data_IF_017747971372
#
_entry.id   IF_017747971372
#
_cell.length_a   1.000
_cell.length_b   1.000
_cell.length_c   1.000
_cell.angle_alpha   90.00
_cell.angle_beta   90.00
_cell.angle_gamma   90.00
#
_symmetry.space_group_name_H-M   'P 1'
#
loop_
_entity.id
_entity.type
_entity.pdbx_description
1 polymer ?
#
# COMPACT_ATOMS: atom_id res chain seq x y z
N UNK A 1 -67.96 -3.94 13.29
CA UNK A 1 -68.02 -2.83 14.13
C UNK A 1 -65.98 -2.68 14.10
N UNK A 2 -65.39 -2.56 13.26
CA UNK A 2 -63.65 -2.93 13.89
C UNK A 2 -63.26 -1.48 14.91
N UNK A 3 -63.06 -2.39 16.03
CA UNK A 3 -62.38 -1.34 16.80
C UNK A 3 -61.09 -0.82 16.63
N UNK A 4 -60.42 0.05 16.13
CA UNK A 4 -59.25 0.63 15.81
C UNK A 4 -58.81 1.53 17.33
N UNK A 5 -57.64 0.42 17.84
CA UNK A 5 -57.43 1.00 18.89
C UNK A 5 -55.98 1.72 18.73
N UNK A 6 -56.22 2.89 19.06
CA UNK A 6 -54.87 4.16 18.70
C UNK A 6 -53.84 3.53 20.00
N UNK A 7 -52.80 3.89 19.38
CA UNK A 7 -51.60 3.90 20.24
C UNK A 7 -51.39 5.13 21.67
N UNK A 8 -50.82 4.52 22.19
CA UNK A 8 -50.95 5.43 23.41
C UNK A 8 -49.68 6.38 23.24
N UNK A 9 -49.45 7.98 23.58
CA UNK A 9 -48.65 8.33 23.43
C UNK A 9 -47.13 7.77 24.60
N UNK A 10 -47.40 7.48 25.71
CA UNK A 10 -46.27 6.49 26.67
C UNK A 10 -45.92 5.75 25.47
N UNK A 11 -46.40 4.72 25.02
CA UNK A 11 -45.56 3.55 24.20
C UNK A 11 -45.07 4.26 23.06
N UNK A 12 -45.44 5.41 22.27
CA UNK A 12 -44.75 5.70 21.38
C UNK A 12 -42.93 6.13 21.92
N UNK A 13 -43.54 7.23 23.18
CA UNK A 13 -42.62 7.40 24.18
C UNK A 13 -41.57 6.41 24.36
N UNK A 14 -41.87 5.24 25.20
CA UNK A 14 -40.74 4.29 25.36
C UNK A 14 -39.90 4.13 24.33
N UNK A 15 -40.42 3.80 23.22
CA UNK A 15 -40.10 3.19 21.76
C UNK A 15 -39.07 3.80 21.68
N UNK A 16 -39.00 5.36 21.20
CA UNK A 16 -37.75 6.22 20.45
C UNK A 16 -37.24 6.10 22.28
N UNK A 17 -37.00 5.94 22.91
CA UNK A 17 -36.03 6.04 24.66
C UNK A 17 -35.54 4.93 24.59
N UNK A 18 -36.20 4.02 24.05
CA UNK A 18 -35.80 2.20 24.15
C UNK A 18 -34.56 2.12 22.66
N UNK A 19 -35.14 2.49 21.69
CA UNK A 19 -34.33 3.21 20.15
C UNK A 19 -32.87 3.88 20.38
N UNK A 20 -33.13 4.80 21.39
CA UNK A 20 -32.35 5.93 21.31
C UNK A 20 -31.09 5.19 22.08
N UNK A 21 -31.50 4.58 23.32
CA UNK A 21 -30.75 3.79 24.46
C UNK A 21 -29.53 2.77 23.56
N UNK A 22 -30.37 1.91 23.32
CA UNK A 22 -30.10 0.41 21.84
C UNK A 22 -29.04 1.11 21.21
N UNK A 23 -29.21 2.20 20.31
CA UNK A 23 -28.74 3.07 19.62
C UNK A 23 -27.26 3.74 19.75
N UNK A 24 -26.96 3.79 20.98
CA UNK A 24 -25.78 4.66 21.48
C UNK A 24 -24.93 3.18 21.97
N UNK A 25 -25.33 2.19 22.33
CA UNK A 25 -24.45 1.27 23.02
C UNK A 25 -24.00 0.53 21.64
N UNK A 26 -24.71 0.15 20.53
CA UNK A 26 -24.08 -0.59 19.56
C UNK A 26 -22.98 0.08 18.35
N UNK A 27 -22.78 1.22 18.49
CA UNK A 27 -21.42 2.16 18.51
C UNK A 27 -19.86 1.82 18.92
N UNK A 28 -19.96 1.82 20.31
CA UNK A 28 -18.83 1.35 21.10
C UNK A 28 -17.82 0.25 20.79
N UNK A 29 -18.50 -0.72 20.05
CA UNK A 29 -17.64 -1.93 19.74
C UNK A 29 -17.43 -1.87 17.87
N UNK A 30 -18.05 -0.85 17.07
CA UNK A 30 -18.05 -1.16 16.20
C UNK A 30 -16.78 -0.55 15.07
N UNK A 31 -16.36 0.43 16.22
CA UNK A 31 -14.94 0.98 15.21
C UNK A 31 -14.49 0.73 15.14
N UNK A 32 -13.78 -1.09 16.26
CA UNK A 32 -12.84 -1.62 17.07
C UNK A 32 -12.75 -2.55 15.72
N UNK A 33 -14.09 -3.22 15.81
CA UNK A 33 -14.47 -4.27 14.57
C UNK A 33 -13.89 -4.06 13.36
N UNK A 34 -14.21 -2.55 12.89
CA UNK A 34 -14.38 -2.57 11.45
C UNK A 34 -12.61 -2.00 11.55
N UNK A 35 -11.88 -1.68 12.38
CA UNK A 35 -10.26 -1.84 11.92
C UNK A 35 -9.81 -2.99 12.18
N UNK A 36 -10.25 -3.95 12.82
CA UNK A 36 -9.38 -5.49 12.14
C UNK A 36 -9.96 -6.32 11.18
N UNK A 37 -10.87 -5.55 10.70
CA UNK A 37 -11.44 -6.04 9.16
C UNK A 37 -10.86 -5.48 8.03
N UNK A 38 -10.72 -4.37 8.85
CA UNK A 38 -9.57 -3.37 7.48
C UNK A 38 -8.66 -4.28 7.26
N UNK A 39 -7.75 -4.40 8.89
CA UNK A 39 -6.18 -5.02 8.49
C UNK A 39 -6.33 -6.14 8.13
N UNK A 40 -7.32 -7.36 8.25
CA UNK A 40 -7.30 -8.78 7.97
C UNK A 40 -7.50 -8.58 6.17
N UNK A 41 -8.50 -7.66 6.04
CA UNK A 41 -8.42 -7.43 4.44
C UNK A 41 -7.80 -7.15 3.85
N UNK A 42 -6.91 -6.12 4.23
CA UNK A 42 -5.03 -5.41 4.10
C UNK A 42 -4.61 -6.52 3.91
N UNK A 43 -4.47 -7.96 4.48
CA UNK A 43 -3.45 -8.41 4.25
C UNK A 43 -4.24 -9.77 3.31
N UNK A 44 -4.82 -9.36 3.12
CA UNK A 44 -4.94 -10.43 2.04
C UNK A 44 -5.11 -10.14 0.88
N UNK A 45 -4.95 -8.79 0.67
CA UNK A 45 -4.76 -7.77 -0.37
C UNK A 45 -3.39 -8.12 -0.95
N UNK A 46 -2.63 -7.71 0.39
CA UNK A 46 -0.98 -7.71 0.44
C UNK A 46 -0.64 -9.01 -0.32
N UNK A 47 -1.26 -10.80 0.22
CA UNK A 47 -1.25 -11.66 -0.39
C UNK A 47 -1.23 -11.68 -2.09
N UNK A 48 -2.38 -11.39 -1.73
CA UNK A 48 -2.62 -11.05 -3.46
C UNK A 48 -2.00 -10.32 -4.53
N UNK A 49 -1.17 -8.93 -4.24
CA UNK A 49 -0.56 -8.01 -4.79
C UNK A 49 0.99 -8.85 -4.66
N UNK A 50 1.40 -9.82 -3.69
CA UNK A 50 2.46 -10.34 -3.31
C UNK A 50 2.77 -11.39 -5.20
N UNK A 51 1.49 -12.19 -4.70
CA UNK A 51 1.26 -13.20 -5.92
C UNK A 51 1.29 -12.24 -7.66
N UNK A 52 1.10 -11.43 -7.86
CA UNK A 52 0.68 -10.34 -8.76
C UNK A 52 2.30 -10.25 -9.24
N UNK A 53 3.07 -9.53 -8.34
CA UNK A 53 4.64 -9.39 -8.16
C UNK A 53 5.46 -10.94 -8.58
N UNK A 54 5.05 -12.00 -7.97
CA UNK A 54 5.56 -13.19 -8.34
C UNK A 54 5.51 -13.49 -9.39
N UNK A 55 4.33 -13.40 -10.03
CA UNK A 55 3.77 -13.20 -11.37
C UNK A 55 4.67 -12.79 -12.64
N UNK A 56 4.91 -11.65 -12.07
CA UNK A 56 5.83 -10.22 -13.50
C UNK A 56 7.41 -10.51 -13.03
N UNK A 57 7.87 -10.86 -12.01
CA UNK A 57 9.24 -11.71 -11.99
C UNK A 57 9.49 -13.32 -12.36
N UNK A 58 8.34 -13.89 -12.55
CA UNK A 58 8.69 -15.18 -13.06
C UNK A 58 8.15 -15.08 -14.78
N UNK A 59 7.37 -14.27 -15.31
CA UNK A 59 7.23 -14.09 -16.68
C UNK A 59 8.28 -13.10 -17.35
N UNK A 60 9.09 -11.93 -16.40
CA UNK A 60 9.36 -11.35 -17.24
C UNK A 60 11.31 -12.17 -16.65
N UNK A 61 11.14 -12.98 -16.14
CA UNK A 61 13.19 -13.42 -15.71
C UNK A 61 13.69 -12.37 -14.59
N UNK A 62 13.33 -11.37 -14.89
CA UNK A 62 13.69 -9.61 -14.29
C UNK A 62 13.34 -9.73 -12.68
N UNK A 63 14.35 -9.24 -12.06
CA UNK A 63 13.89 -8.79 -10.33
C UNK A 63 12.72 -7.79 -10.45
N UNK A 64 12.37 -7.36 -9.28
CA UNK A 64 11.18 -6.03 -9.04
C UNK A 64 12.04 -5.12 -9.48
N UNK A 65 13.04 -5.02 -8.99
CA UNK A 65 14.09 -4.03 -9.37
C UNK A 65 14.44 -3.11 -10.99
N UNK A 66 14.22 -4.36 -11.77
CA UNK A 66 14.64 -4.34 -12.80
C UNK A 66 13.38 -4.40 -14.18
N UNK A 67 12.20 -4.81 -13.22
CA UNK A 67 10.84 -4.49 -13.44
C UNK A 67 10.67 -2.91 -13.63
N UNK A 68 11.01 -2.60 -12.80
CA UNK A 68 10.16 -1.32 -12.00
C UNK A 68 11.15 -0.05 -12.61
N UNK A 69 12.15 -0.42 -12.78
CA UNK A 69 12.99 0.75 -13.58
C UNK A 69 12.89 1.13 -15.13
N UNK A 70 12.21 0.41 -15.65
CA UNK A 70 11.99 0.26 -17.22
C UNK A 70 10.74 0.82 -17.27
N UNK A 71 11.27 2.44 -17.06
CA UNK A 71 9.59 3.19 -17.36
C UNK A 71 10.05 3.53 -18.35
N UNK A 72 9.28 3.95 -19.62
CA UNK A 72 9.70 4.58 -20.92
C UNK A 72 8.79 6.14 -20.55
N UNK A 73 8.94 7.01 -20.96
CA UNK A 73 7.96 8.11 -20.64
C UNK A 73 7.28 8.22 -22.34
N UNK A 74 5.85 8.74 -22.53
CA UNK A 74 5.12 8.87 -23.30
C UNK A 74 6.29 9.35 -24.84
N UNK A 75 7.03 9.52 -24.89
CA UNK A 75 8.27 9.54 -26.04
C UNK A 75 9.24 8.62 -26.44
N UNK A 76 8.92 7.16 -25.16
CA UNK A 76 9.87 6.41 -25.73
C UNK A 76 11.24 6.18 -25.22
N UNK A 77 11.20 7.49 -24.47
CA UNK A 77 12.75 7.67 -23.92
C UNK A 77 12.61 6.76 -22.57
N UNK A 78 13.97 6.06 -21.72
CA UNK A 78 13.86 5.69 -20.28
C UNK A 78 13.58 6.43 -19.37
N UNK A 79 12.76 7.03 -18.93
CA UNK A 79 12.55 7.51 -17.88
C UNK A 79 13.51 7.03 -16.32
N UNK A 80 14.45 6.81 -15.99
CA UNK A 80 15.37 6.49 -15.19
C UNK A 80 14.66 6.96 -13.56
N UNK A 81 13.81 6.16 -13.28
CA UNK A 81 12.24 6.34 -11.84
C UNK A 81 13.81 6.79 -10.75
N UNK A 82 14.66 5.87 -11.32
CA UNK A 82 15.95 6.05 -10.03
C UNK A 82 17.28 6.03 -10.93
N UNK A 83 18.11 7.51 -10.48
CA UNK A 83 19.18 7.30 -10.67
C UNK A 83 19.44 7.55 -9.66
N UNK A 84 20.01 6.61 -8.81
CA UNK A 84 20.43 6.34 -7.28
C UNK A 84 19.92 6.28 -6.14
N UNK A 85 18.30 6.16 -6.12
CA UNK A 85 17.96 6.22 -5.04
C UNK A 85 16.73 5.01 -5.54
N UNK A 86 16.81 3.97 -4.13
CA UNK A 86 15.74 2.68 -4.76
C UNK A 86 14.18 3.41 -4.70
N UNK A 87 13.47 1.72 -4.92
CA UNK A 87 12.27 2.47 -5.32
C UNK A 87 11.64 2.80 -3.00
N UNK A 88 12.50 3.11 -2.36
CA UNK A 88 12.00 3.72 -1.12
C UNK A 88 11.14 5.22 -2.05
N UNK A 89 9.97 4.54 -1.88
CA UNK A 89 9.30 6.01 -2.49
C UNK A 89 8.77 6.34 -3.91
N UNK A 90 8.30 6.76 -4.36
CA UNK A 90 8.15 7.63 -5.56
C UNK A 90 9.64 8.77 -5.63
N UNK A 91 10.25 8.78 -5.81
CA UNK A 91 10.69 10.50 -5.24
C UNK A 91 9.71 11.14 -4.85
N UNK A 92 8.76 11.55 -5.80
CA UNK A 92 7.50 12.59 -4.98
C UNK A 92 6.71 12.40 -4.30
N UNK A 93 7.16 11.38 -3.43
CA UNK A 93 6.67 11.05 -2.08
C UNK A 93 7.53 10.50 -1.41
N UNK A 94 8.89 11.08 -1.24
CA UNK A 94 9.92 10.89 -0.54
C UNK A 94 9.50 12.25 0.84
N UNK A 95 10.22 11.70 1.90
CA UNK A 95 10.43 12.27 3.44
C UNK A 95 11.50 13.57 2.70
N UNK A 96 12.51 13.62 1.47
CA UNK A 96 12.82 14.34 1.41
C UNK A 96 12.77 15.27 0.83
N UNK A 97 11.46 14.66 -0.26
CA UNK A 97 11.00 16.39 -1.18
C UNK A 97 9.50 16.59 -0.71
N UNK A 98 8.91 16.09 0.19
CA UNK A 98 7.52 16.33 1.33
C UNK A 98 7.56 16.65 2.38
N UNK A 99 8.49 16.36 3.33
CA UNK A 99 8.79 16.47 4.84
C UNK A 99 8.68 15.36 5.17
N UNK A 100 9.24 15.01 6.60
CA UNK A 100 8.80 13.95 7.31
C UNK A 100 7.26 14.12 7.69
N UNK A 101 6.74 12.74 8.10
CA UNK A 101 4.88 12.53 8.59
C UNK A 101 4.40 12.92 6.98
N UNK A 102 4.72 13.19 5.83
CA UNK A 102 3.64 13.45 4.78
C UNK A 102 2.97 12.49 4.73
N UNK A 103 1.34 12.47 4.21
CA UNK A 103 0.40 11.93 4.00
C UNK A 103 0.42 11.53 2.86
N UNK A 104 0.17 10.40 2.61
CA UNK A 104 -0.08 9.60 1.10
C UNK A 104 -1.46 9.74 0.56
N UNK A 105 -2.50 9.82 1.83
CA UNK A 105 -3.89 9.44 1.50
C UNK A 105 -4.46 10.89 0.83
N UNK A 106 -5.63 10.57 -0.10
CA UNK A 106 -6.25 11.45 -0.95
C UNK A 106 -5.36 12.53 -1.43
N UNK A 107 -4.72 12.18 -1.92
CA UNK A 107 -3.65 12.86 -2.59
C UNK A 107 -4.44 13.01 -4.63
N UNK A 108 -4.25 13.64 -4.85
CA UNK A 108 -5.32 14.60 -6.47
C UNK A 108 -4.28 13.48 -7.08
N UNK A 109 -4.92 12.30 -8.39
CA UNK A 109 -4.19 11.79 -9.34
C UNK A 109 -2.98 12.53 -10.41
N UNK A 110 -3.06 13.81 -9.98
CA UNK A 110 -2.41 14.76 -10.69
C UNK A 110 -0.73 15.14 -10.09
N UNK A 111 -1.20 14.73 -8.59
CA UNK A 111 0.46 14.69 -7.86
C UNK A 111 1.00 13.88 -8.16
N UNK A 112 2.17 14.25 -8.50
CA UNK A 112 3.32 13.82 -9.03
C UNK A 112 3.70 12.69 -8.70
N UNK A 113 3.41 12.42 -7.04
CA UNK A 113 3.85 11.25 -6.28
C UNK A 113 2.52 9.93 -6.66
N UNK A 114 1.14 10.03 -6.67
CA UNK A 114 0.36 9.62 -7.50
C UNK A 114 0.74 8.81 -8.47
N UNK A 115 1.15 9.90 -9.44
CA UNK A 115 1.64 9.77 -10.85
C UNK A 115 2.99 8.55 -11.47
N UNK A 116 3.97 8.91 -10.70
CA UNK A 116 5.07 7.65 -10.72
C UNK A 116 4.77 6.28 -9.85
N UNK A 117 3.90 6.55 -8.82
CA UNK A 117 3.20 5.06 -8.35
C UNK A 117 2.71 4.24 -9.25
N UNK A 118 1.59 4.80 -9.78
CA UNK A 118 0.63 4.37 -11.02
C UNK A 118 1.32 3.84 -12.00
N UNK A 119 2.41 4.42 -12.39
CA UNK A 119 3.44 3.74 -13.79
C UNK A 119 3.87 2.36 -12.75
N UNK A 120 4.52 3.15 -11.81
CA UNK A 120 5.03 1.78 -11.20
C UNK A 120 4.38 0.47 -11.11
N UNK A 121 3.35 0.71 -10.74
CA UNK A 121 2.51 -0.97 -10.97
C UNK A 121 1.65 -1.07 -11.93
N UNK A 122 1.85 -0.19 -13.44
CA UNK A 122 1.32 -0.33 -14.66
C UNK A 122 2.37 -1.07 -14.99
N UNK A 123 3.99 -0.96 -15.03
CA UNK A 123 4.73 -2.01 -15.26
C UNK A 123 4.51 -3.05 -14.90
N UNK A 124 4.33 -3.28 -13.58
CA UNK A 124 4.17 -4.72 -12.56
C UNK A 124 3.23 -5.52 -13.69
N UNK A 125 1.57 -4.70 -13.20
CA UNK A 125 0.84 -5.45 -13.60
C UNK A 125 0.66 -5.61 -15.14
N UNK A 126 1.34 -5.04 -16.21
CA UNK A 126 1.80 -5.62 -17.36
C UNK A 126 2.75 -6.52 -16.99
N UNK A 127 3.83 -6.56 -16.77
CA UNK A 127 4.39 -7.49 -16.45
C UNK A 127 4.28 -8.91 -16.59
N UNK A 128 2.98 -8.87 -15.24
CA UNK A 128 2.15 -10.02 -15.16
C UNK A 128 1.25 -10.26 -15.84
N UNK A 129 0.84 -9.78 -16.61
CA UNK A 129 -0.21 -9.99 -17.37
C UNK A 129 -1.94 -9.44 -17.48
N UNK A 130 -1.79 -8.81 -16.02
CA UNK A 130 -2.97 -8.38 -14.99
C UNK A 130 -3.69 -6.96 -15.94
N UNK A 131 -4.86 -6.83 -15.87
CA UNK A 131 -5.76 -5.61 -16.06
C UNK A 131 -4.67 -4.47 -15.59
N UNK A 132 -4.71 -3.47 -16.04
CA UNK A 132 -4.00 -2.07 -15.66
C UNK A 132 -5.02 -1.33 -15.23
N UNK A 133 -5.09 -0.62 -14.00
CA UNK A 133 -5.89 0.32 -13.28
C UNK A 133 -5.79 1.80 -13.33
N UNK A 134 -6.91 2.57 -13.40
CA UNK A 134 -6.27 4.02 -13.15
C UNK A 134 -6.06 4.85 -12.27
N UNK A 135 -5.49 4.33 -11.32
CA UNK A 135 -4.77 4.32 -9.96
C UNK A 135 -4.33 3.24 -9.35
N UNK A 136 -2.94 3.65 -9.09
CA UNK A 136 -2.39 2.58 -7.98
C UNK A 136 -3.49 1.64 -6.98
N UNK A 137 -3.24 0.48 -6.80
CA UNK A 137 -3.60 -0.29 -5.97
C UNK A 137 -3.73 0.60 -4.70
N UNK A 138 -4.75 0.56 -3.63
CA UNK A 138 -5.03 1.26 -2.65
C UNK A 138 -5.38 0.10 -1.08
N UNK A 139 -4.88 0.11 -0.30
CA UNK A 139 -5.20 -0.28 1.25
C UNK A 139 -7.02 0.27 1.39
N UNK A 140 -7.13 -0.64 3.04
CA UNK A 140 -9.23 -0.58 3.30
C UNK A 140 -8.71 1.35 3.59
N UNK A 141 -7.91 1.79 4.43
CA UNK A 141 -7.59 3.13 4.71
C UNK A 141 -7.58 3.84 3.73
N UNK A 142 -7.60 3.62 2.11
CA UNK A 142 -7.14 5.02 0.85
C UNK A 142 -5.84 5.06 0.31
N UNK A 143 -4.99 5.00 1.28
CA UNK A 143 -3.76 5.17 0.82
C UNK A 143 -2.87 3.98 -0.50
N UNK A 144 -2.56 4.71 -1.31
CA UNK A 144 -1.39 3.48 -2.07
C UNK A 144 -0.36 2.47 -1.68
N UNK A 145 -0.70 1.56 -1.96
CA UNK A 145 0.55 0.25 -1.79
C UNK A 145 1.87 0.58 -1.42
N UNK A 146 2.44 0.34 -1.13
CA UNK A 146 4.30 1.06 -0.82
C UNK A 146 5.29 -0.11 -1.28
N UNK A 147 5.95 -0.08 -2.25
CA UNK A 147 6.72 -1.10 -2.66
C UNK A 147 7.96 -0.27 -2.38
N UNK A 148 9.08 -1.48 -1.81
CA UNK A 148 10.41 -1.31 -1.67
C UNK A 148 11.06 -2.34 -2.30
N UNK A 149 12.10 -2.22 -3.71
CA UNK A 149 12.59 -3.15 -4.28
C UNK A 149 13.95 -2.84 -4.36
N UNK A 150 14.45 -3.52 -2.97
CA UNK A 150 15.71 -3.60 -2.76
C UNK A 150 16.88 -4.90 -3.18
N UNK A 151 16.25 -5.62 -4.07
CA UNK A 151 16.56 -6.74 -5.19
C UNK A 151 17.55 -5.68 -5.70
N UNK A 152 18.98 -6.06 -5.88
CA UNK A 152 20.42 -5.47 -6.87
C UNK A 152 20.53 -3.29 -5.94
N UNK A 153 19.97 -3.68 -5.28
CA UNK A 153 20.10 -1.93 -4.92
C UNK A 153 21.69 -1.73 -4.44
N UNK A 154 22.07 -2.77 -3.69
CA UNK A 154 23.66 -2.30 -3.41
C UNK A 154 24.86 -2.04 -4.74
N UNK A 155 24.62 -3.08 -5.50
CA UNK A 155 25.31 -3.43 -6.51
C UNK A 155 25.18 -1.75 -7.39
N UNK A 156 24.41 -1.48 -7.38
CA UNK A 156 24.49 0.12 -7.93
C UNK A 156 25.00 1.09 -7.45
N UNK A 157 25.32 1.34 -6.32
CA UNK A 157 25.89 1.95 -5.75
C UNK A 157 27.95 1.71 -5.45
N UNK A 158 27.77 1.02 -5.86
CA UNK A 158 29.39 0.06 -6.26
C UNK A 158 29.63 -0.69 -5.02
N UNK A 159 28.57 -1.14 -4.31
CA UNK A 159 29.15 -1.92 -3.48
C UNK A 159 28.65 -3.38 -3.84
N UNK A 160 29.34 -4.73 -2.79
CA UNK A 160 29.04 -6.04 -3.41
C UNK A 160 27.59 -6.01 -3.14
N UNK A 161 26.81 -6.74 -3.90
CA UNK A 161 25.42 -7.52 -4.14
C UNK A 161 25.00 -8.18 -2.64
N UNK A 162 26.31 -8.23 -1.80
CA UNK A 162 25.63 -8.90 -0.55
C UNK A 162 26.19 -8.08 0.74
N UNK A 163 26.57 -7.05 -0.01
CA UNK A 163 27.15 -5.95 1.41
C UNK A 163 26.31 -5.07 2.28
N UNK A 164 25.82 -6.10 3.66
CA UNK A 164 25.18 -5.64 4.53
C UNK A 164 25.78 -4.29 5.31
N UNK A 165 26.57 -3.73 4.99
CA UNK A 165 27.82 -3.07 5.77
C UNK A 165 27.17 -1.51 5.35
N UNK A 166 26.29 -1.28 4.35
CA UNK A 166 25.50 -0.03 4.43
C UNK A 166 25.59 0.71 5.36
N UNK A 167 25.61 1.92 5.93
CA UNK A 167 25.37 2.44 7.45
C UNK A 167 24.12 2.33 7.76
N UNK A 168 23.15 1.47 7.12
CA UNK A 168 21.66 1.46 7.40
C UNK A 168 21.08 0.36 6.24
N UNK A 169 21.46 -0.54 5.67
CA UNK A 169 21.34 -1.68 5.31
C UNK A 169 20.87 -2.58 6.56
N UNK A 170 19.63 -2.16 7.58
CA UNK A 170 18.92 -3.24 7.73
C UNK A 170 18.12 -4.26 7.06
N UNK A 171 17.90 -4.42 6.36
CA UNK A 171 17.05 -4.66 4.98
C UNK A 171 17.63 -6.05 4.61
N UNK A 172 17.20 -7.08 4.75
CA UNK A 172 17.38 -8.30 4.07
C UNK A 172 17.98 -7.79 2.73
N UNK A 173 18.21 -8.41 1.50
CA UNK A 173 18.17 -7.96 0.04
C UNK A 173 16.24 -8.47 -1.27
N UNK A 174 15.34 -8.37 -0.24
CA UNK A 174 14.46 -8.92 -0.49
C UNK A 174 12.87 -8.12 -0.69
N UNK A 175 13.34 -7.76 -1.70
CA UNK A 175 11.67 -7.32 -2.18
C UNK A 175 10.64 -6.78 -0.98
N UNK A 176 10.08 -5.64 -0.48
CA UNK A 176 9.31 -5.43 -0.11
C UNK A 176 7.46 -4.80 -0.35
N UNK A 177 6.77 -4.91 0.48
CA UNK A 177 5.42 -4.65 -0.07
C UNK A 177 4.69 -4.42 1.25
N UNK A 178 3.81 -3.29 1.34
CA UNK A 178 3.54 -2.34 2.66
C UNK A 178 2.26 -1.93 1.99
N UNK A 179 1.23 -1.84 3.79
CA UNK A 179 0.37 -0.84 3.59
C UNK A 179 0.71 0.31 4.22
N UNK A 180 0.53 1.68 3.84
CA UNK A 180 0.65 2.54 4.84
C UNK A 180 -0.31 2.69 6.05
N UNK A 181 -1.15 1.91 6.00
CA UNK A 181 -2.08 1.71 7.22
C UNK A 181 -3.36 2.81 7.49
N UNK A 182 -3.99 3.44 8.89
CA UNK A 182 -4.41 4.14 9.50
C UNK A 182 -3.76 5.88 9.13
N UNK A 183 -2.47 5.58 9.40
CA UNK A 183 -1.60 7.00 9.25
C UNK A 183 -1.14 7.65 8.28
N UNK A 184 -1.46 7.13 7.62
CA UNK A 184 -1.28 6.98 5.96
C UNK A 184 0.12 7.89 5.25
N UNK A 185 1.54 7.48 6.82
CA UNK A 185 2.50 8.42 6.10
C UNK A 185 3.31 7.39 4.89
N UNK A 186 4.53 7.61 4.48
CA UNK A 186 4.77 7.26 3.07
C UNK A 186 6.27 7.24 3.79
N UNK A 187 6.37 6.90 5.36
CA UNK A 187 7.87 6.53 5.55
C UNK A 187 8.94 5.78 4.69
N UNK A 188 9.92 5.83 5.08
CA UNK A 188 11.03 4.80 4.85
C UNK A 188 10.82 3.18 5.49
N UNK A 189 11.39 3.83 6.77
CA UNK A 189 10.91 2.39 7.34
C UNK A 189 9.31 2.64 8.40
N UNK A 190 9.13 0.93 8.52
CA UNK A 190 7.60 0.70 8.47
C UNK A 190 7.57 1.27 9.89
N UNK A 191 6.23 1.84 9.97
CA UNK A 191 5.97 2.47 11.15
C UNK A 191 5.14 1.22 12.16
N UNK A 192 4.87 1.48 13.36
CA UNK A 192 3.82 0.69 14.00
C UNK A 192 2.52 0.16 13.69
N UNK A 193 1.81 1.09 12.73
CA UNK A 193 0.64 0.90 12.37
C UNK A 193 0.67 -0.28 10.66
N UNK A 194 1.55 -0.12 9.98
CA UNK A 194 2.20 -0.61 8.66
C UNK A 194 1.92 -2.10 8.95
N UNK A 195 0.95 -2.71 7.88
CA UNK A 195 0.98 -4.12 7.26
C UNK A 195 2.09 -4.17 6.50
N UNK A 196 3.03 -5.14 6.80
CA UNK A 196 4.17 -5.40 5.94
C UNK A 196 3.44 -7.19 5.36
N UNK A 197 3.40 -7.26 3.96
CA UNK A 197 3.93 -8.98 3.12
C UNK A 197 4.81 -9.31 3.87
N UNK A 198 5.28 -10.89 3.48
CA UNK A 198 6.11 -11.56 4.19
C UNK A 198 7.17 -10.92 3.05
N UNK A 199 8.49 -11.10 3.12
CA UNK A 199 9.05 -10.70 2.33
C UNK A 199 8.86 -11.28 0.93
N UNK A 200 9.49 -10.96 -0.12
CA UNK A 200 9.17 -11.41 -1.39
C UNK A 200 10.46 -11.79 -1.87
N UNK A 201 10.20 -13.73 -2.43
CA UNK A 201 11.32 -14.24 -2.75
C UNK A 201 12.79 -13.54 -3.82
N UNK A 202 14.02 -14.01 -3.14
CA UNK A 202 14.93 -13.67 -3.93
C UNK A 202 15.65 -14.58 -5.09
N UNK A 203 15.79 -13.81 -6.27
CA UNK A 203 16.65 -14.19 -7.25
C UNK A 203 18.00 -14.10 -6.55
N UNK A 204 18.66 -13.17 -5.72
CA UNK A 204 19.68 -13.03 -5.37
C UNK A 204 19.85 -13.99 -4.19
N UNK A 205 20.87 -14.94 -3.66
CA UNK A 205 21.35 -15.82 -2.51
C UNK A 205 22.24 -15.18 -1.94
N UNK A 206 22.34 -14.16 -0.84
CA UNK A 206 23.73 -14.05 -0.56
C UNK A 206 23.86 -14.88 0.87
N UNK A 207 25.48 -15.68 0.60
CA UNK A 207 26.01 -16.64 1.12
C UNK A 207 26.53 -16.45 2.70
#
# INVERSE_FOLDING_TARGET
MKTDRGFTIVELLIVIVVIGILAGFSFVGLSAATEKAKSTRTTTDLKNITKVINIAKQTTGKTLWQITKEYVDGTGNPVYIAEYQPVWNNHNCSPSVRGAGFKINNLPNTDLCIIDMKLTWDVIYKAAGVGIANSPPKDNWGSPYLLDANENEAVYAGYPQCDLTWPNSSGTNSDLVKSAGPDAISSSSPSDDDILANPLPTKIICS
#
